data_IF_500305165304
#
_entry.id   IF_500305165304
#
_cell.length_a   1.000
_cell.length_b   1.000
_cell.length_c   1.000
_cell.angle_alpha   90.00
_cell.angle_beta   90.00
_cell.angle_gamma   90.00
#
_symmetry.space_group_name_H-M   'P 1'
#
loop_
_entity.id
_entity.type
_entity.pdbx_description
1 polymer ?
#
# COMPACT_ATOMS: atom_id res chain seq x y z
N UNK A 1 -11.69 -15.55 19.81
CA UNK A 1 -10.11 -16.55 20.30
C UNK A 1 -9.11 -15.72 20.27
N UNK A 2 -9.01 -14.33 21.17
CA UNK A 2 -8.29 -13.31 20.62
C UNK A 2 -6.80 -13.41 21.36
N UNK A 3 -6.09 -14.23 20.72
CA UNK A 3 -4.69 -14.56 21.03
C UNK A 3 -3.68 -12.97 21.35
N UNK A 4 -4.03 -12.44 22.31
CA UNK A 4 -2.93 -11.32 22.55
C UNK A 4 -1.52 -11.88 22.92
N UNK A 5 -0.93 -12.43 22.08
CA UNK A 5 0.54 -12.53 22.62
C UNK A 5 1.05 -10.70 22.29
N UNK A 6 1.00 -10.54 24.12
CA UNK A 6 1.68 -9.43 24.46
C UNK A 6 3.13 -10.14 24.62
N UNK A 7 3.92 -9.94 23.86
CA UNK A 7 5.37 -9.81 23.11
C UNK A 7 5.75 -8.81 23.84
N UNK A 8 6.19 -9.11 25.29
CA UNK A 8 6.75 -7.51 26.05
C UNK A 8 7.72 -7.04 24.70
N UNK A 9 8.02 -6.48 24.59
CA UNK A 9 8.90 -5.71 23.39
C UNK A 9 8.72 -5.91 22.24
N UNK A 10 8.00 -6.43 21.69
CA UNK A 10 7.59 -6.84 20.00
C UNK A 10 7.93 -5.75 19.35
N UNK A 11 7.32 -4.31 19.63
CA UNK A 11 8.00 -2.87 19.17
C UNK A 11 9.24 -2.87 18.72
N UNK A 12 10.15 -3.38 19.75
CA UNK A 12 11.79 -3.53 19.84
C UNK A 12 12.31 -4.05 18.93
N UNK A 13 11.71 -5.45 18.77
CA UNK A 13 11.94 -6.36 17.05
C UNK A 13 11.91 -5.69 15.91
N UNK A 14 10.55 -4.83 16.38
CA UNK A 14 10.14 -4.41 14.58
C UNK A 14 10.92 -3.28 14.21
N UNK A 15 10.98 -2.26 15.32
CA UNK A 15 11.92 -1.26 15.33
C UNK A 15 13.55 -1.69 14.90
N UNK A 16 14.02 -2.76 15.41
CA UNK A 16 15.36 -3.15 15.04
C UNK A 16 16.45 -2.58 16.39
N UNK A 17 15.43 -2.09 17.50
CA UNK A 17 16.03 -1.68 18.87
C UNK A 17 16.62 -2.94 19.69
N UNK A 18 16.53 -4.52 19.56
CA UNK A 18 16.63 -5.46 20.24
C UNK A 18 17.65 -6.14 19.29
N UNK A 19 18.99 -6.09 19.57
CA UNK A 19 20.34 -6.57 18.51
C UNK A 19 19.77 -7.87 19.43
N UNK A 20 20.69 -9.05 18.33
CA UNK A 20 20.32 -10.68 18.86
C UNK A 20 22.34 -10.72 19.60
N UNK A 21 21.85 -11.43 20.49
CA UNK A 21 23.01 -11.88 21.81
C UNK A 21 23.92 -12.92 20.73
N UNK A 22 25.19 -12.82 20.63
CA UNK A 22 26.02 -14.04 20.39
C UNK A 22 25.69 -15.04 21.01
N UNK A 23 25.81 -16.08 19.97
CA UNK A 23 25.26 -17.18 20.70
C UNK A 23 26.63 -17.84 21.25
N UNK A 24 27.55 -17.74 20.88
CA UNK A 24 29.18 -18.38 21.48
C UNK A 24 29.24 -17.49 23.25
N UNK A 25 28.76 -17.00 23.42
CA UNK A 25 28.48 -16.09 24.71
C UNK A 25 27.68 -16.36 25.01
N UNK A 26 26.51 -16.05 25.11
CA UNK A 26 25.64 -16.59 25.85
C UNK A 26 23.79 -17.20 24.81
N UNK A 27 24.29 -18.16 24.94
CA UNK A 27 23.38 -19.28 24.07
C UNK A 27 21.89 -19.40 24.19
N UNK A 28 21.57 -18.78 25.67
CA UNK A 28 20.19 -18.94 26.05
C UNK A 28 19.23 -17.73 25.62
N UNK A 29 19.92 -17.20 25.57
CA UNK A 29 19.15 -15.24 25.20
C UNK A 29 19.36 -15.57 23.48
N UNK A 30 20.01 -15.44 23.30
CA UNK A 30 20.21 -15.93 22.00
C UNK A 30 18.96 -16.76 21.35
N UNK A 31 18.68 -17.88 21.79
CA UNK A 31 17.73 -19.18 21.31
C UNK A 31 16.56 -18.13 21.84
N UNK A 32 16.53 -17.35 23.29
CA UNK A 32 15.04 -16.90 23.11
C UNK A 32 14.14 -15.65 22.26
N UNK A 33 16.16 -14.77 21.36
CA UNK A 33 15.59 -13.76 20.80
C UNK A 33 15.22 -14.14 19.37
N UNK A 34 15.74 -15.35 18.95
CA UNK A 34 15.18 -15.83 17.35
C UNK A 34 13.85 -16.78 17.84
N UNK A 35 13.60 -17.46 19.06
CA UNK A 35 11.81 -17.25 19.06
C UNK A 35 10.79 -16.32 19.11
N UNK A 36 11.26 -14.87 19.54
CA UNK A 36 10.38 -14.43 19.69
C UNK A 36 10.58 -13.60 18.30
N UNK A 37 11.34 -13.17 17.56
CA UNK A 37 12.06 -12.73 16.32
C UNK A 37 10.86 -13.60 15.27
N UNK A 38 11.07 -15.10 15.21
CA UNK A 38 9.97 -16.45 14.73
C UNK A 38 8.68 -15.87 14.60
N UNK A 39 8.36 -15.85 16.62
CA UNK A 39 7.10 -15.51 16.56
C UNK A 39 6.44 -14.47 16.10
N UNK A 40 6.73 -12.98 15.98
CA UNK A 40 6.87 -11.79 15.39
C UNK A 40 6.35 -12.02 13.62
N UNK A 41 7.27 -12.98 13.04
CA UNK A 41 7.25 -12.79 11.53
C UNK A 41 5.97 -13.69 11.29
N UNK A 42 6.26 -14.36 12.10
CA UNK A 42 4.86 -15.45 11.69
C UNK A 42 3.67 -14.61 11.80
N UNK A 43 3.70 -14.12 13.18
CA UNK A 43 2.04 -12.92 13.12
C UNK A 43 2.28 -12.11 12.40
N UNK A 44 3.03 -11.46 11.66
CA UNK A 44 2.87 -10.42 10.77
C UNK A 44 2.35 -11.43 8.89
N UNK A 45 2.84 -12.70 9.22
CA UNK A 45 2.49 -13.49 8.17
C UNK A 45 1.09 -13.53 8.14
N UNK A 46 0.68 -14.05 9.47
CA UNK A 46 -0.88 -14.40 9.51
C UNK A 46 -2.05 -13.14 8.96
N UNK A 47 -1.47 -12.22 8.83
CA UNK A 47 -2.48 -11.30 8.77
C UNK A 47 -1.68 -9.92 7.40
N UNK A 48 -1.23 -10.67 6.41
CA UNK A 48 -0.62 -10.47 5.39
C UNK A 48 -1.34 -11.24 3.56
N UNK A 49 -1.62 -10.45 3.38
CA UNK A 49 -2.41 -11.07 1.92
C UNK A 49 -1.35 -12.23 1.19
N UNK A 50 -2.12 -13.45 0.57
CA UNK A 50 -1.03 -14.36 -0.29
C UNK A 50 0.35 -13.79 -0.62
N UNK A 51 0.16 -12.66 -1.69
CA UNK A 51 1.19 -11.71 -2.67
C UNK A 51 2.27 -11.34 -1.42
N UNK A 52 1.33 -10.94 -0.57
CA UNK A 52 2.41 -10.37 0.64
C UNK A 52 3.34 -10.79 1.27
N UNK A 53 2.73 -12.25 1.90
CA UNK A 53 2.75 -13.81 2.66
C UNK A 53 4.37 -14.50 1.68
N UNK A 54 4.13 -14.75 0.30
CA UNK A 54 5.03 -14.70 -0.42
C UNK A 54 6.19 -13.54 -0.45
N UNK A 55 6.28 -12.70 -0.74
CA UNK A 55 6.98 -11.47 -0.18
C UNK A 55 8.27 -11.68 0.37
N UNK A 56 6.85 -12.05 1.77
CA UNK A 56 7.66 -12.42 3.22
C UNK A 56 8.34 -13.92 3.44
N UNK A 57 8.24 -14.64 2.66
CA UNK A 57 9.23 -15.87 2.89
C UNK A 57 10.92 -15.23 2.66
N UNK A 58 11.04 -14.84 2.31
CA UNK A 58 12.77 -14.59 2.06
C UNK A 58 12.89 -13.60 3.54
N UNK A 59 12.36 -13.31 4.11
CA UNK A 59 12.98 -12.73 5.21
C UNK A 59 12.42 -13.49 6.52
N UNK A 60 13.79 -13.62 7.16
CA UNK A 60 14.12 -14.27 9.07
C UNK A 60 13.97 -13.62 9.91
N UNK A 61 14.41 -12.10 9.89
CA UNK A 61 14.84 -10.94 10.57
C UNK A 61 13.24 -10.46 10.75
N UNK A 62 12.95 -9.86 11.63
CA UNK A 62 11.75 -9.36 12.15
C UNK A 62 11.50 -7.77 11.41
N UNK A 63 12.35 -7.19 12.27
CA UNK A 63 13.04 -6.01 11.58
C UNK A 63 12.75 -5.38 9.69
N UNK A 64 13.67 -6.24 9.08
CA UNK A 64 14.08 -6.37 7.60
C UNK A 64 11.99 -6.99 7.39
N UNK A 65 11.38 -7.98 7.78
CA UNK A 65 10.22 -8.15 7.16
C UNK A 65 9.44 -7.06 7.44
N UNK A 66 9.66 -6.45 8.19
CA UNK A 66 8.63 -5.27 8.64
C UNK A 66 9.01 -4.41 7.62
N UNK A 67 10.41 -3.82 7.34
CA UNK A 67 10.75 -2.58 6.86
C UNK A 67 10.38 -2.85 5.36
N UNK A 68 10.59 -4.08 4.69
CA UNK A 68 10.03 -4.68 3.31
C UNK A 68 9.30 -4.40 3.08
N UNK A 69 7.64 -4.70 3.80
CA UNK A 69 6.38 -4.66 4.10
C UNK A 69 6.06 -2.93 4.01
N UNK A 70 7.00 -2.50 5.03
CA UNK A 70 6.59 -0.67 5.12
C UNK A 70 6.63 0.06 3.68
N UNK A 71 7.85 -0.52 3.48
CA UNK A 71 8.14 0.44 2.19
C UNK A 71 7.41 -0.33 1.04
N UNK A 72 7.31 -1.57 0.88
CA UNK A 72 6.19 -1.68 0.05
C UNK A 72 5.04 -1.16 -0.34
N UNK A 73 3.99 -0.74 0.92
CA UNK A 73 3.18 -0.24 1.33
C UNK A 73 3.26 1.05 1.12
N UNK A 74 4.43 1.60 1.28
CA UNK A 74 4.76 3.06 1.04
C UNK A 74 4.59 3.30 -0.44
N UNK A 75 5.36 2.36 -1.33
CA UNK A 75 5.17 2.52 -2.51
C UNK A 75 3.65 2.25 -3.24
N UNK A 76 2.77 1.23 -2.73
CA UNK A 76 1.80 1.24 -3.11
C UNK A 76 0.69 2.05 -2.58
N UNK A 77 1.34 3.19 -1.56
CA UNK A 77 0.62 4.70 -1.10
C UNK A 77 -0.03 5.49 -2.39
N UNK A 78 1.18 5.88 -3.01
CA UNK A 78 0.74 6.42 -3.85
C UNK A 78 -0.56 6.11 -4.97
N UNK A 79 -0.26 4.44 -5.64
CA UNK A 79 -1.14 4.13 -6.62
C UNK A 79 -2.56 4.25 -5.61
N UNK A 80 -2.50 3.48 -4.15
CA UNK A 80 -3.96 3.43 -3.64
C UNK A 80 -4.55 4.93 -3.47
N UNK A 81 -3.47 5.87 -3.56
CA UNK A 81 -4.21 7.10 -3.13
C UNK A 81 -4.85 7.80 -4.14
N UNK A 82 -3.80 7.30 -5.46
CA UNK A 82 -4.44 7.50 -7.34
C UNK A 82 -6.33 6.89 -7.15
N UNK A 83 -6.02 5.89 -6.47
CA UNK A 83 -7.49 4.88 -6.55
C UNK A 83 -8.35 5.86 -6.29
N UNK A 84 -8.02 6.14 -4.72
CA UNK A 84 -9.15 6.40 -3.99
C UNK A 84 -9.70 7.99 -3.82
N UNK A 85 -8.47 8.88 -4.61
CA UNK A 85 -9.49 9.79 -5.52
C UNK A 85 -10.26 9.53 -6.66
N UNK A 86 -9.92 8.69 -7.96
CA UNK A 86 -10.84 8.44 -8.57
C UNK A 86 -11.61 8.37 -8.11
N UNK A 87 -12.12 7.26 -7.28
CA UNK A 87 -13.02 6.64 -6.63
C UNK A 87 -14.18 7.94 -5.75
N UNK A 88 -13.27 8.78 -5.45
CA UNK A 88 -14.39 9.99 -4.94
C UNK A 88 -14.56 10.74 -5.56
N UNK A 89 -14.19 11.11 -6.94
CA UNK A 89 -14.67 11.94 -7.84
C UNK A 89 -15.32 11.34 -8.91
N UNK A 90 -15.41 9.46 -8.68
CA UNK A 90 -16.30 9.11 -9.42
C UNK A 90 -17.93 9.67 -8.26
N UNK A 91 -17.92 9.76 -7.40
CA UNK A 91 -18.85 9.54 -6.58
C UNK A 91 -19.84 11.16 -6.75
N UNK A 92 -21.20 10.29 -6.89
CA UNK A 92 -22.09 11.86 -7.85
C UNK A 92 -23.54 11.32 -6.46
N UNK A 93 -23.81 12.67 -6.02
CA UNK A 93 -25.73 12.38 -5.51
C UNK A 93 -25.89 12.20 -6.33
N UNK A 94 -26.93 11.24 -5.53
CA UNK A 94 -28.29 10.82 -6.36
C UNK A 94 -29.04 10.76 -6.21
N UNK A 95 -30.60 11.27 -6.49
CA UNK A 95 -31.91 11.71 -5.74
C UNK A 95 -32.37 10.63 -5.65
N UNK A 96 -32.46 9.20 -5.85
CA UNK A 96 -32.42 8.10 -5.34
C UNK A 96 -32.25 7.40 -4.21
N UNK A 97 -30.79 8.15 -3.65
CA UNK A 97 -30.59 7.49 -2.38
C UNK A 97 -30.55 8.32 -1.35
N UNK A 98 -30.09 7.81 -0.16
CA UNK A 98 -30.11 9.09 0.83
C UNK A 98 -28.84 10.04 0.78
N UNK A 99 -28.72 11.66 0.32
CA UNK A 99 -27.66 11.75 0.42
C UNK A 99 -26.53 12.19 1.62
N UNK A 100 -27.21 11.78 2.78
CA UNK A 100 -26.20 11.78 4.14
C UNK A 100 -25.44 10.58 3.72
N UNK A 101 -25.39 9.44 3.14
CA UNK A 101 -25.13 8.35 2.87
C UNK A 101 -23.80 8.27 2.18
N UNK A 102 -24.32 9.10 0.57
CA UNK A 102 -23.09 9.81 -0.01
C UNK A 102 -22.16 10.83 0.91
N UNK A 103 -22.52 11.72 1.62
CA UNK A 103 -21.82 12.36 2.32
C UNK A 103 -20.61 11.27 3.21
N UNK A 104 -21.39 10.63 3.80
CA UNK A 104 -20.47 9.46 5.03
C UNK A 104 -19.29 9.11 3.86
N UNK A 105 -19.80 8.21 2.65
CA UNK A 105 -18.86 7.85 1.84
C UNK A 105 -17.62 8.59 1.23
N UNK A 106 -18.27 9.95 1.03
CA UNK A 106 -16.84 11.08 0.35
C UNK A 106 -16.26 11.20 1.52
N UNK A 107 -16.53 11.32 2.80
CA UNK A 107 -15.84 11.60 4.09
C UNK A 107 -14.57 10.26 3.82
N UNK A 108 -15.47 8.89 4.37
CA UNK A 108 -14.30 7.94 4.33
C UNK A 108 -13.55 8.07 3.43
N UNK A 109 -13.72 8.11 2.34
CA UNK A 109 -12.88 8.38 1.31
C UNK A 109 -11.63 9.17 1.34
N UNK A 110 -12.05 10.42 1.72
CA UNK A 110 -11.04 11.75 1.91
C UNK A 110 -10.07 11.09 3.08
N UNK A 111 -10.80 10.39 4.39
CA UNK A 111 -9.74 10.04 5.60
C UNK A 111 -8.87 9.21 4.62
N UNK A 112 -9.44 8.17 4.42
CA UNK A 112 -8.28 7.38 3.88
C UNK A 112 -7.26 7.55 2.52
N UNK A 113 -7.74 8.67 1.81
CA UNK A 113 -6.46 9.20 1.20
C UNK A 113 -5.51 9.93 1.88
N UNK A 114 -5.89 10.81 2.96
CA UNK A 114 -4.90 11.38 4.09
C UNK A 114 -4.65 10.84 4.97
N UNK A 115 -5.33 9.65 5.01
CA UNK A 115 -3.93 8.39 6.05
C UNK A 115 -2.77 8.16 5.03
N UNK A 116 -3.03 8.24 3.48
CA UNK A 116 -1.95 7.60 3.61
C UNK A 116 -1.00 8.71 2.93
N UNK A 117 -1.42 9.83 2.82
CA UNK A 117 -0.55 11.53 3.09
C UNK A 117 -0.88 12.72 2.28
N UNK A 118 0.20 13.46 2.04
CA UNK A 118 -0.81 14.40 1.34
C UNK A 118 -0.06 13.91 -0.35
N UNK A 119 -1.11 13.83 -1.61
CA UNK A 119 -0.83 13.75 -3.04
C UNK A 119 0.60 14.33 -3.80
N UNK A 120 1.53 14.02 -4.19
CA UNK A 120 2.19 14.80 -4.48
C UNK A 120 1.87 15.36 -5.64
N UNK A 121 2.59 15.86 -6.55
CA UNK A 121 2.46 16.66 -7.89
C UNK A 121 1.84 15.76 -8.92
N UNK A 122 3.07 14.82 -8.77
CA UNK A 122 3.25 13.86 -10.03
C UNK A 122 1.64 13.07 -9.69
N UNK A 123 1.31 12.52 -8.49
CA UNK A 123 0.33 11.87 -8.68
C UNK A 123 -1.20 12.66 -8.36
N UNK A 124 -1.32 13.84 -8.12
CA UNK A 124 -1.93 14.96 -8.25
C UNK A 124 -2.67 14.86 -9.72
N UNK A 125 -1.99 14.77 -10.63
CA UNK A 125 -1.49 14.97 -12.35
C UNK A 125 -1.97 14.13 -13.12
N UNK A 126 -1.61 12.82 -12.55
CA UNK A 126 -1.77 11.61 -12.98
C UNK A 126 -3.30 11.24 -12.51
N UNK A 127 -3.89 11.65 -11.36
CA UNK A 127 -5.38 11.94 -11.34
C UNK A 127 -6.14 13.05 -12.22
N UNK A 128 -5.97 13.66 -12.31
CA UNK A 128 -6.62 15.15 -12.76
C UNK A 128 -6.29 14.15 -14.34
N UNK A 129 -5.63 13.68 -15.13
CA UNK A 129 -5.45 13.10 -16.55
C UNK A 129 -6.44 11.89 -16.84
N UNK A 130 -5.93 10.83 -15.72
CA UNK A 130 -7.25 10.12 -15.44
C UNK A 130 -8.73 10.90 -15.71
N UNK A 131 -9.13 11.79 -14.59
CA UNK A 131 -10.25 11.75 -14.96
C UNK A 131 -10.84 12.47 -16.44
N UNK A 132 -10.06 13.65 -16.83
CA UNK A 132 -10.43 14.32 -18.14
C UNK A 132 -10.36 13.01 -18.92
N UNK A 133 -9.87 11.64 -18.67
CA UNK A 133 -10.49 10.77 -19.72
C UNK A 133 -11.52 9.69 -19.50
N UNK A 134 -12.21 10.48 -18.58
CA UNK A 134 -13.57 9.96 -18.19
C UNK A 134 -14.88 9.76 -19.11
N UNK A 135 -14.75 10.29 -19.42
CA UNK A 135 -16.13 10.63 -20.95
C UNK A 135 -16.01 10.04 -22.10
N UNK A 136 -14.43 10.69 -22.40
CA UNK A 136 -14.55 10.52 -24.21
C UNK A 136 -13.14 9.50 -24.57
N UNK A 137 -12.81 9.08 -23.75
CA UNK A 137 -11.39 7.98 -23.50
C UNK A 137 -11.40 7.03 -22.29
N UNK A 138 -12.58 6.08 -22.10
CA UNK A 138 -12.55 5.19 -21.19
C UNK A 138 -11.95 3.99 -21.23
N UNK A 139 -11.58 3.60 -22.75
CA UNK A 139 -10.78 1.91 -22.90
C UNK A 139 -9.72 2.18 -22.36
N UNK A 140 -8.65 3.84 -22.71
CA UNK A 140 -7.87 4.48 -22.18
C UNK A 140 -7.48 4.32 -21.09
N UNK A 141 -8.52 5.19 -20.01
CA UNK A 141 -8.40 5.16 -18.95
C UNK A 141 -8.07 3.54 -18.02
N UNK A 142 -9.17 2.58 -18.70
CA UNK A 142 -9.54 2.05 -17.82
C UNK A 142 -7.85 1.07 -18.08
N UNK A 143 -7.19 1.15 -18.90
CA UNK A 143 -5.79 0.49 -19.61
C UNK A 143 -4.94 1.05 -18.76
N UNK A 144 -4.89 2.54 -18.58
CA UNK A 144 -3.74 3.10 -17.66
C UNK A 144 -4.15 2.62 -16.39
N UNK A 145 -5.57 2.50 -15.83
CA UNK A 145 -5.63 2.21 -14.69
C UNK A 145 -5.13 1.12 -13.99
N UNK A 146 -5.17 0.15 -14.72
CA UNK A 146 -4.44 -1.58 -15.17
C UNK A 146 -3.05 -1.17 -14.88
N UNK A 147 -2.46 -0.71 -15.81
CA UNK A 147 -1.00 -0.21 -15.65
C UNK A 147 -0.92 0.52 -14.53
N UNK A 148 -1.25 1.28 -14.18
CA UNK A 148 -0.81 1.82 -12.88
C UNK A 148 -1.15 0.86 -11.24
N UNK A 149 -2.05 0.00 -11.62
CA UNK A 149 -2.36 -0.65 -10.61
C UNK A 149 -1.13 -1.93 -10.41
N UNK A 150 -0.43 -2.06 -11.70
CA UNK A 150 0.47 -3.44 -11.48
C UNK A 150 1.43 -2.83 -12.00
N UNK A 151 1.89 -1.43 -11.56
CA UNK A 151 3.11 -0.95 -11.82
C UNK A 151 3.80 -0.69 -10.40
N UNK A 152 5.66 -1.61 -10.76
CA UNK A 152 6.24 -1.72 -9.42
C UNK A 152 7.16 -0.90 -9.13
N UNK A 153 7.32 -0.44 -8.16
CA UNK A 153 8.79 0.71 -7.62
C UNK A 153 10.21 0.89 -8.92
N UNK A 154 10.32 -0.37 -9.30
CA UNK A 154 11.40 -0.65 -10.25
C UNK A 154 10.70 0.35 -11.98
N UNK A 155 9.52 0.60 -12.06
CA UNK A 155 8.97 0.89 -13.16
C UNK A 155 7.43 1.53 -12.59
N UNK A 156 8.36 2.86 -12.14
CA UNK A 156 6.65 3.80 -11.82
C UNK A 156 6.47 4.07 -13.61
N UNK A 157 4.74 4.12 -13.30
CA UNK A 157 4.08 4.52 -13.85
C UNK A 157 2.95 5.27 -13.35
N UNK A 158 3.20 6.93 -14.11
CA UNK A 158 3.22 8.45 -14.40
C UNK A 158 2.96 9.56 -15.55
N UNK A 159 3.00 10.69 -14.96
CA UNK A 159 2.10 11.38 -16.18
C UNK A 159 2.86 11.19 -17.63
N UNK A 160 4.45 11.30 -17.76
CA UNK A 160 4.97 10.74 -19.01
C UNK A 160 4.50 9.50 -19.41
N UNK A 161 4.55 7.95 -19.09
CA UNK A 161 3.73 7.13 -19.84
C UNK A 161 2.19 7.33 -20.12
N UNK A 162 1.61 8.34 -19.47
CA UNK A 162 0.30 8.36 -19.81
C UNK A 162 0.18 9.62 -21.07
N UNK A 163 1.05 10.46 -21.00
CA UNK A 163 1.36 11.47 -22.54
C UNK A 163 1.31 10.70 -23.42
N UNK A 164 2.73 9.52 -23.39
CA UNK A 164 3.56 8.66 -24.70
C UNK A 164 2.02 7.78 -24.93
N UNK A 165 0.72 7.24 -23.99
CA UNK A 165 -0.24 6.48 -24.38
C UNK A 165 -1.44 7.20 -25.42
N UNK A 166 -1.75 8.38 -24.65
CA UNK A 166 -2.24 9.31 -25.50
C UNK A 166 -1.98 10.08 -26.96
N UNK A 167 -0.16 10.07 -27.15
CA UNK A 167 -0.14 10.32 -28.52
C UNK A 167 -0.18 9.23 -29.08
N UNK A 168 -0.06 7.76 -29.14
CA UNK A 168 -0.27 6.95 -29.75
C UNK A 168 -1.91 6.69 -30.18
N UNK A 169 -2.60 7.06 -29.09
CA UNK A 169 -4.25 6.93 -29.44
C UNK A 169 -4.47 7.86 -30.24
N UNK A 170 -4.04 9.41 -30.55
CA UNK A 170 -4.20 10.25 -31.28
C UNK A 170 -4.28 9.64 -32.82
N UNK A 171 -2.91 8.96 -32.79
CA UNK A 171 -2.45 8.56 -34.27
C UNK A 171 -3.56 7.17 -35.06
N UNK A 172 -4.48 6.18 -34.10
CA UNK A 172 -5.30 5.52 -33.92
C UNK A 172 -6.30 6.48 -34.82
#
# INVERSE_FOLDING_TARGET
>A
MQNYLLLKHGGGYILGLVTCPDPSLDPSSAGHWDLNNLCIVAAMRTRSSFEENEFLRGFTNTYLAWDALKSCHEKVGPIAQILLIQQALAVKYIRSERLSTTSTTLHDLVCRIYAIGVPKEDNFLTIMMLNAMAEDLPHVRNHIADALATSMSSNPYGPSNIRSRLDVEQQL
#
